data_IF_490686793959
#
_entry.id   IF_490686793959
#
_cell.length_a   1.000
_cell.length_b   1.000
_cell.length_c   1.000
_cell.angle_alpha   90.00
_cell.angle_beta   90.00
_cell.angle_gamma   90.00
#
_symmetry.space_group_name_H-M   'P 1'
#
loop_
_entity.id
_entity.type
_entity.pdbx_description
1 polymer ?
#
# COMPACT_ATOMS: atom_id res chain seq x y z
N UNK A 1 33.77 -22.29 17.85
CA UNK A 1 32.84 -20.74 17.50
C UNK A 1 32.52 -20.35 16.17
N UNK A 2 33.15 -21.01 15.35
CA UNK A 2 32.40 -20.60 13.44
C UNK A 2 30.95 -20.98 13.18
N UNK A 3 30.48 -21.94 13.87
CA UNK A 3 29.29 -22.17 13.48
C UNK A 3 28.15 -21.45 14.06
N UNK A 4 27.74 -20.71 14.97
CA UNK A 4 27.18 -20.01 15.91
C UNK A 4 26.88 -18.45 14.62
N UNK A 5 28.12 -18.17 14.09
CA UNK A 5 27.90 -16.48 13.33
C UNK A 5 27.15 -17.23 11.89
N UNK A 6 26.87 -18.40 11.67
CA UNK A 6 26.08 -18.65 10.25
C UNK A 6 24.94 -18.45 10.66
N UNK A 7 24.22 -19.31 12.10
CA UNK A 7 22.86 -18.66 12.73
C UNK A 7 22.39 -17.65 12.66
N UNK A 8 23.22 -16.54 13.18
CA UNK A 8 23.12 -15.62 13.65
C UNK A 8 22.78 -14.80 12.02
N UNK A 9 23.81 -14.92 11.05
CA UNK A 9 23.67 -14.54 9.47
C UNK A 9 22.01 -14.86 9.02
N UNK A 10 21.93 -16.40 9.08
CA UNK A 10 20.39 -16.82 8.93
C UNK A 10 19.11 -16.13 9.29
N UNK A 11 19.16 -15.71 10.55
CA UNK A 11 18.39 -15.54 11.70
C UNK A 11 18.15 -14.14 10.85
N UNK A 12 19.66 -12.71 10.62
CA UNK A 12 19.43 -11.56 10.47
C UNK A 12 18.78 -11.51 8.89
N UNK A 13 18.95 -12.66 7.88
CA UNK A 13 18.53 -12.63 6.91
C UNK A 13 17.05 -12.84 6.53
N UNK A 14 16.46 -13.80 7.26
CA UNK A 14 15.33 -14.55 7.35
C UNK A 14 14.24 -13.03 8.04
N UNK A 15 14.73 -12.29 8.94
CA UNK A 15 14.04 -10.69 9.72
C UNK A 15 14.40 -9.72 8.36
N UNK A 16 14.79 -9.91 7.97
CA UNK A 16 14.90 -8.70 6.61
C UNK A 16 13.86 -8.66 5.61
N UNK A 17 13.75 -10.35 5.37
CA UNK A 17 12.91 -10.84 4.34
C UNK A 17 11.42 -10.65 4.85
N UNK A 18 11.06 -10.78 5.86
CA UNK A 18 10.20 -11.24 6.76
C UNK A 18 9.25 -9.59 7.02
N UNK A 19 10.66 -8.54 7.12
CA UNK A 19 10.07 -6.88 7.22
C UNK A 19 9.55 -6.25 5.25
N UNK A 20 10.38 -6.45 4.93
CA UNK A 20 9.76 -6.11 3.48
C UNK A 20 8.60 -7.22 3.09
N UNK A 21 7.95 -8.35 3.65
CA UNK A 21 7.30 -8.62 3.38
C UNK A 21 5.84 -8.08 4.51
N UNK A 22 6.08 -8.05 5.31
CA UNK A 22 5.39 -7.18 5.97
C UNK A 22 4.86 -5.78 6.07
N UNK A 23 5.80 -5.24 5.49
CA UNK A 23 5.30 -3.76 4.86
C UNK A 23 4.13 -4.08 3.82
N UNK A 24 3.07 -3.53 4.33
CA UNK A 24 2.30 -3.39 2.85
C UNK A 24 1.94 -2.98 2.12
N UNK A 25 1.96 -3.69 0.82
CA UNK A 25 2.63 -2.94 -0.42
C UNK A 25 1.19 -1.81 -0.52
N UNK A 26 1.00 -1.09 0.71
CA UNK A 26 0.27 0.67 0.37
C UNK A 26 0.81 1.47 0.11
N UNK A 27 2.40 1.43 -0.24
CA UNK A 27 3.31 2.41 -0.28
C UNK A 27 3.98 2.27 -1.88
N UNK A 28 3.08 1.43 -2.90
CA UNK A 28 3.97 1.86 -4.27
C UNK A 28 2.96 2.39 -4.92
N UNK A 29 2.24 3.13 -4.73
CA UNK A 29 1.00 4.04 -5.61
C UNK A 29 1.24 5.47 -5.08
N UNK A 30 2.57 5.85 -5.26
CA UNK A 30 2.74 7.56 -5.65
C UNK A 30 1.79 8.06 -6.99
N UNK A 31 1.26 7.05 -7.61
CA UNK A 31 0.41 7.33 -8.68
C UNK A 31 -1.00 7.49 -8.07
N UNK A 32 -1.96 8.55 -8.30
CA UNK A 32 -3.14 9.10 -7.75
C UNK A 32 -4.00 7.72 -7.79
N UNK A 33 -4.91 7.15 -6.70
CA UNK A 33 -5.75 6.12 -6.40
C UNK A 33 -6.92 6.56 -7.73
N UNK A 34 -7.07 5.46 -7.97
CA UNK A 34 -8.68 5.05 -9.13
C UNK A 34 -9.66 5.78 -8.44
N UNK A 35 -10.06 6.72 -9.32
CA UNK A 35 -11.70 6.61 -8.64
C UNK A 35 -13.14 5.86 -8.39
N UNK A 36 -13.54 5.69 -7.21
CA UNK A 36 -14.54 4.59 -7.24
C UNK A 36 -15.81 4.89 -6.29
N UNK A 37 -15.84 6.33 -6.16
CA UNK A 37 -17.21 6.49 -6.04
C UNK A 37 -17.55 8.09 -6.52
N UNK A 38 -18.70 8.79 -6.87
CA UNK A 38 -19.45 10.04 -7.33
C UNK A 38 -19.94 10.65 -6.57
N UNK A 39 -19.88 11.58 -5.92
CA UNK A 39 -20.34 12.65 -5.32
C UNK A 39 -21.79 13.24 -6.18
N UNK A 40 -22.47 13.25 -6.61
CA UNK A 40 -23.62 13.78 -7.19
C UNK A 40 -23.89 14.98 -7.08
N UNK A 41 -24.45 15.29 -5.91
CA UNK A 41 -24.38 16.66 -5.30
C UNK A 41 -23.35 17.85 -5.56
N UNK A 42 -21.66 17.39 -5.69
CA UNK A 42 -20.86 18.35 -5.91
C UNK A 42 -19.98 17.87 -7.40
N UNK A 43 -20.70 17.12 -8.03
CA UNK A 43 -19.75 16.42 -9.17
C UNK A 43 -18.61 15.84 -9.03
N UNK A 44 -18.08 15.74 -7.84
CA UNK A 44 -16.87 15.53 -7.29
C UNK A 44 -16.34 13.77 -7.38
N UNK A 45 -14.87 13.53 -7.68
CA UNK A 45 -14.83 12.24 -7.81
C UNK A 45 -13.63 11.96 -6.70
N UNK A 46 -14.18 10.58 -6.09
CA UNK A 46 -13.58 10.46 -5.07
C UNK A 46 -12.94 8.50 -4.77
N UNK A 47 -12.46 8.07 -3.53
CA UNK A 47 -12.03 6.57 -3.50
C UNK A 47 -12.98 6.52 -2.03
N UNK A 48 -13.57 5.27 -1.81
CA UNK A 48 -14.20 4.25 -0.79
C UNK A 48 -12.54 4.51 0.60
N UNK A 49 -12.84 4.59 1.33
CA UNK A 49 -12.26 5.01 2.45
C UNK A 49 -13.22 4.25 3.68
N UNK A 50 -12.76 3.13 4.29
CA UNK A 50 -13.45 2.46 5.65
C UNK A 50 -15.10 2.92 5.20
N UNK A 51 -15.78 3.06 4.26
CA UNK A 51 -16.78 2.71 3.90
C UNK A 51 -17.48 4.24 3.50
N UNK A 52 -16.85 5.22 3.89
CA UNK A 52 -17.22 6.26 3.52
C UNK A 52 -16.64 6.76 1.72
N UNK A 53 -17.24 7.62 0.74
CA UNK A 53 -16.52 8.41 0.06
C UNK A 53 -15.65 8.97 0.37
N UNK A 54 -14.71 9.77 0.14
CA UNK A 54 -13.57 10.49 0.50
C UNK A 54 -13.22 11.35 -0.93
N UNK A 55 -13.20 12.54 -1.34
CA UNK A 55 -12.90 13.24 -2.14
C UNK A 55 -11.58 13.47 -1.83
N UNK A 56 -10.31 12.82 -2.88
CA UNK A 56 -8.75 12.84 -2.73
C UNK A 56 -8.77 13.19 -4.27
N UNK A 57 -7.51 13.36 -5.16
CA UNK A 57 -7.01 13.59 -5.97
C UNK A 57 -6.64 12.18 -6.27
N UNK A 58 -7.82 11.57 -7.33
CA UNK A 58 -8.05 10.50 -7.78
C UNK A 58 -7.95 10.56 -9.60
N UNK A 59 -7.59 9.70 -10.08
CA UNK A 59 -8.25 9.31 -11.61
C UNK A 59 -9.39 8.51 -11.89
N UNK A 60 -9.99 8.92 -13.38
CA UNK A 60 -10.78 8.18 -13.76
C UNK A 60 -10.52 7.67 -15.28
N UNK A 61 -10.57 6.57 -15.95
CA UNK A 61 -10.20 6.30 -17.10
C UNK A 61 -12.17 6.07 -17.63
N UNK A 62 -11.92 7.31 -19.23
CA UNK A 62 -13.21 7.39 -19.87
C UNK A 62 -13.04 6.22 -20.85
N UNK A 63 -13.43 5.44 -20.54
CA UNK A 63 -13.25 4.27 -21.75
C UNK A 63 -14.88 4.53 -22.70
#
# INVERSE_FOLDING_TARGET
MRRWISWVLLIGTLSVIGFWRAIPTGAQDDEAPRCNCYYPNTGRYGVIRWGDCRVVDCWIILE
#
